data_IF_317966020469
#
_entry.id   IF_317966020469
#
_cell.length_a   1.000
_cell.length_b   1.000
_cell.length_c   1.000
_cell.angle_alpha   90.00
_cell.angle_beta   90.00
_cell.angle_gamma   90.00
#
_symmetry.space_group_name_H-M   'P 1'
#
loop_
_entity.id
_entity.type
_entity.pdbx_description
1 polymer ?
#
# COMPACT_ATOMS: atom_id res chain seq x y z
N UNK A 1 11.23 10.88 -2.41
CA UNK A 1 9.50 10.50 -2.76
C UNK A 1 8.90 11.65 -1.72
N UNK A 2 7.58 12.06 -2.18
CA UNK A 2 7.18 13.11 -1.73
C UNK A 2 6.62 12.82 -0.17
N UNK A 3 7.32 12.69 0.84
CA UNK A 3 6.93 12.85 2.38
C UNK A 3 5.36 13.14 2.71
N UNK A 4 5.38 14.29 2.24
CA UNK A 4 4.80 15.66 2.25
C UNK A 4 3.26 15.24 2.07
N UNK A 5 3.02 14.04 1.28
CA UNK A 5 1.79 13.82 1.16
C UNK A 5 1.19 12.90 2.61
N UNK A 6 1.94 12.82 3.25
CA UNK A 6 1.41 11.90 4.53
C UNK A 6 0.50 12.74 5.34
N UNK A 7 -0.78 12.19 6.05
CA UNK A 7 -0.63 12.69 7.13
C UNK A 7 0.14 12.59 8.22
N UNK A 8 -0.23 12.97 9.70
CA UNK A 8 0.18 13.95 11.19
C UNK A 8 0.24 12.07 11.66
N UNK A 9 -0.68 11.81 11.57
CA UNK A 9 -1.60 10.18 11.94
C UNK A 9 -0.92 9.31 10.99
N UNK A 10 -0.61 9.33 10.03
CA UNK A 10 0.61 8.53 8.74
C UNK A 10 2.00 8.40 9.39
N UNK A 11 2.29 9.45 9.87
CA UNK A 11 4.05 9.87 9.98
C UNK A 11 4.23 8.95 11.24
N UNK A 12 3.25 9.00 11.80
CA UNK A 12 2.94 8.17 13.60
C UNK A 12 3.29 6.95 13.58
N UNK A 13 2.70 6.45 12.56
CA UNK A 13 2.41 5.14 12.18
C UNK A 13 3.77 4.54 11.32
N UNK A 14 4.71 5.32 10.80
CA UNK A 14 5.64 4.66 10.26
C UNK A 14 5.96 3.54 10.71
N UNK A 15 6.58 3.90 11.90
CA UNK A 15 7.73 2.99 12.88
C UNK A 15 6.90 1.21 13.04
N UNK A 16 5.50 1.46 12.42
CA UNK A 16 4.76 -0.01 13.22
C UNK A 16 4.92 -0.14 10.98
N UNK A 17 4.47 0.56 10.53
CA UNK A 17 4.78 -0.05 9.12
C UNK A 17 5.99 -0.75 8.61
N UNK A 18 6.89 -0.22 9.01
CA UNK A 18 8.80 -0.53 9.00
C UNK A 18 8.33 -2.07 9.99
N UNK A 19 7.86 -2.35 11.17
CA UNK A 19 8.07 -3.53 11.65
C UNK A 19 7.39 -4.76 10.71
N UNK A 20 7.15 -4.28 9.55
CA UNK A 20 6.62 -5.57 8.82
C UNK A 20 7.22 -5.28 7.31
N UNK A 21 8.63 -5.10 7.46
CA UNK A 21 9.64 -5.01 6.07
C UNK A 21 10.16 -6.11 5.75
N UNK A 22 9.69 -7.45 6.11
CA UNK A 22 10.48 -8.98 5.66
C UNK A 22 9.26 -9.40 5.11
N UNK A 23 8.18 -9.28 5.71
CA UNK A 23 6.76 -10.16 4.57
C UNK A 23 6.26 -8.89 3.60
N UNK A 24 5.80 -7.42 4.19
CA UNK A 24 4.90 -6.36 3.46
C UNK A 24 5.77 -5.52 2.94
N UNK A 25 5.48 -5.21 2.35
CA UNK A 25 5.38 -3.93 1.13
C UNK A 25 4.65 -3.31 1.40
N UNK A 26 5.06 -1.31 1.16
CA UNK A 26 3.70 -0.56 0.91
C UNK A 26 3.33 -0.47 -0.38
N UNK A 27 2.19 -0.29 -0.97
CA UNK A 27 1.65 -0.84 -2.23
C UNK A 27 0.23 0.54 -2.17
N UNK A 28 -0.32 0.50 -3.49
CA UNK A 28 -1.93 1.04 -3.63
C UNK A 28 -1.51 2.48 -3.71
N UNK A 29 -2.60 2.95 -3.52
CA UNK A 29 -2.43 4.73 -3.52
C UNK A 29 -1.47 5.28 -2.71
N UNK A 30 -1.02 5.27 -1.96
CA UNK A 30 -0.30 5.81 -1.62
C UNK A 30 1.77 5.49 -1.36
N UNK A 31 1.58 4.49 -1.91
CA UNK A 31 2.74 4.09 -2.71
C UNK A 31 3.09 4.85 -3.94
N UNK A 32 2.08 5.11 -4.89
CA UNK A 32 1.70 6.08 -6.06
C UNK A 32 1.60 7.52 -5.40
N UNK A 33 1.41 7.90 -4.83
CA UNK A 33 1.48 9.28 -4.24
C UNK A 33 2.92 9.60 -3.76
N UNK A 34 3.60 8.98 -2.89
CA UNK A 34 4.41 8.70 -2.63
C UNK A 34 5.79 9.12 -3.61
N UNK A 35 5.39 8.36 -4.96
CA UNK A 35 5.74 8.70 -5.83
C UNK A 35 5.92 9.98 -6.32
N UNK A 36 4.58 10.29 -6.82
CA UNK A 36 4.10 11.31 -7.56
C UNK A 36 4.01 12.93 -6.89
N UNK A 37 3.57 12.54 -5.97
CA UNK A 37 3.10 13.87 -5.29
C UNK A 37 1.64 14.44 -5.49
N UNK A 38 1.44 13.69 -5.93
CA UNK A 38 -0.17 14.19 -7.30
C UNK A 38 -1.49 14.43 -6.25
N UNK A 39 -1.57 13.50 -5.03
CA UNK A 39 -3.01 13.95 -4.55
C UNK A 39 -2.12 13.51 -2.65
N UNK A 40 -3.15 13.44 -1.96
CA UNK A 40 -3.07 12.62 -0.71
C UNK A 40 -3.47 11.59 -0.37
N UNK A 41 -3.30 10.45 0.69
CA UNK A 41 -3.62 9.22 0.45
C UNK A 41 -3.46 9.23 1.76
N UNK A 42 -4.54 8.44 2.37
CA UNK A 42 -4.64 8.53 3.76
C UNK A 42 -4.36 6.94 4.78
N UNK A 43 -5.26 6.30 3.52
CA UNK A 43 -4.73 4.53 4.08
C UNK A 43 -3.63 3.67 3.84
N UNK A 44 -2.89 2.98 4.43
CA UNK A 44 -1.64 2.08 4.31
C UNK A 44 -2.38 0.92 3.43
N UNK A 45 -2.09 0.02 2.72
CA UNK A 45 -1.90 -1.01 1.59
C UNK A 45 -0.81 -2.01 1.71
N UNK A 46 -0.39 -2.80 2.67
CA UNK A 46 0.65 -3.79 2.79
C UNK A 46 0.37 -5.27 2.70
N UNK A 47 1.12 -4.93 1.25
CA UNK A 47 0.90 -6.40 0.42
C UNK A 47 2.20 -7.44 0.61
N UNK A 48 1.56 -8.75 0.49
CA UNK A 48 2.57 -9.88 0.57
C UNK A 48 2.31 -10.90 -0.02
N UNK A 49 3.41 -11.79 -0.72
CA UNK A 49 3.38 -12.66 -1.57
C UNK A 49 2.76 -14.30 -0.81
N UNK A 50 3.39 -13.70 0.36
CA UNK A 50 3.55 -15.04 1.37
C UNK A 50 2.10 -15.40 2.45
N UNK A 51 1.89 -16.45 2.77
CA UNK A 51 0.64 -16.88 3.68
C UNK A 51 1.34 -15.94 5.07
N UNK A 52 0.10 -15.66 5.80
CA UNK A 52 0.49 -14.92 7.62
C UNK A 52 -0.37 -15.22 8.01
N UNK A 53 -0.49 -15.33 9.15
CA UNK A 53 -1.81 -15.22 10.08
C UNK A 53 -1.88 -13.66 10.37
N UNK A 54 -3.94 -13.41 10.65
CA UNK A 54 -3.99 -12.54 10.89
C UNK A 54 -3.59 -12.37 12.77
N UNK A 55 -3.79 -12.91 13.47
CA UNK A 55 -3.09 -13.16 14.96
C UNK A 55 -1.81 -12.72 15.12
N UNK A 56 -0.65 -12.99 14.31
CA UNK A 56 0.98 -12.69 14.33
C UNK A 56 0.75 -11.22 14.18
N UNK A 57 -0.09 -10.44 13.33
CA UNK A 57 0.04 -9.31 12.83
C UNK A 57 -0.77 -8.38 14.06
N UNK A 58 -1.58 -9.01 14.64
CA UNK A 58 -2.38 -8.45 15.92
C UNK A 58 -1.48 -8.24 16.74
N UNK A 59 -1.00 -9.47 17.34
CA UNK A 59 0.12 -8.86 18.52
C UNK A 59 1.39 -8.13 18.24
N UNK A 60 1.92 -8.03 17.09
CA UNK A 60 2.64 -7.14 16.72
C UNK A 60 2.12 -6.19 16.75
N UNK A 61 1.24 -5.34 16.38
CA UNK A 61 0.60 -4.46 16.35
C UNK A 61 0.03 -3.71 17.83
N UNK A 62 0.06 -4.73 18.82
CA UNK A 62 -0.56 -4.48 20.39
C UNK A 62 0.58 -3.97 21.05
N UNK A 63 1.73 -3.57 20.23
CA UNK A 63 3.01 -2.84 21.17
C UNK A 63 3.06 -1.21 20.86
N UNK A 64 2.12 -1.11 19.67
CA UNK A 64 1.80 0.71 19.23
C UNK A 64 0.77 0.71 19.60
N UNK A 65 -0.51 -0.23 19.83
CA UNK A 65 -1.78 0.53 20.38
C UNK A 65 -2.81 -0.92 20.29
N UNK A 66 -4.16 -0.09 20.64
CA UNK A 66 -5.03 -1.14 20.36
C UNK A 66 -5.85 -0.55 18.80
N UNK A 67 -6.12 -1.14 17.87
CA UNK A 67 -7.18 -0.98 16.84
C UNK A 67 -8.13 -0.15 17.39
N UNK A 68 -8.78 0.43 16.78
CA UNK A 68 -9.91 1.30 17.12
C UNK A 68 -11.32 0.23 16.84
N UNK A 69 -11.06 -0.24 15.27
CA UNK A 69 -11.89 -1.23 14.61
C UNK A 69 -10.85 -2.24 13.65
N UNK A 70 -11.81 -3.70 13.58
CA UNK A 70 -11.28 -4.46 12.81
C UNK A 70 -12.37 -4.48 11.72
N UNK A 71 -12.01 -4.09 10.21
CA UNK A 71 -13.26 -4.07 9.45
C UNK A 71 -13.21 -5.41 8.76
N UNK A 72 -11.69 -5.97 8.48
CA UNK A 72 -12.17 -7.35 7.89
C UNK A 72 -11.11 -8.22 8.52
N UNK A 73 -11.10 -9.40 9.06
CA UNK A 73 -10.43 -10.40 9.33
C UNK A 73 -10.92 -11.84 8.99
N UNK A 74 -10.17 -12.06 7.90
CA UNK A 74 -10.14 -13.10 6.77
C UNK A 74 -9.22 -13.82 6.48
N UNK A 75 -8.86 -15.00 6.24
CA UNK A 75 -7.51 -15.77 5.00
C UNK A 75 -7.18 -14.87 4.44
N UNK A 76 -5.91 -14.67 4.33
CA UNK A 76 -5.19 -13.76 3.77
C UNK A 76 -5.80 -12.03 3.25
N UNK A 77 -6.25 -11.71 4.18
CA UNK A 77 -6.50 -10.32 4.63
C UNK A 77 -7.39 -9.92 6.16
N UNK A 78 -6.61 -8.71 6.13
CA UNK A 78 -6.91 -8.14 7.39
C UNK A 78 -6.69 -6.76 7.30
N UNK A 79 -8.15 -6.15 7.88
CA UNK A 79 -7.95 -4.71 7.25
C UNK A 79 -8.42 -4.14 8.65
N UNK A 80 -7.60 -3.10 9.26
CA UNK A 80 -8.07 -2.42 10.45
C UNK A 80 -8.14 -0.90 10.83
N UNK A 81 -8.32 -0.58 11.32
CA UNK A 81 -7.99 1.37 11.69
C UNK A 81 -7.69 1.04 13.03
N UNK A 82 -6.14 1.92 12.84
CA UNK A 82 -5.39 2.87 14.15
C UNK A 82 -5.35 3.85 14.24
N UNK A 83 -5.12 4.06 15.24
CA UNK A 83 -4.84 6.14 15.46
C UNK A 83 -5.93 6.50 14.16
N UNK A 84 -6.63 6.34 13.80
CA UNK A 84 -7.57 6.99 12.52
C UNK A 84 -6.83 7.04 11.13
N UNK A 85 -6.03 5.78 10.84
CA UNK A 85 -5.53 5.30 9.83
C UNK A 85 -6.07 3.87 9.54
N UNK A 86 -6.14 3.75 8.35
CA UNK A 86 -6.88 2.12 7.95
C UNK A 86 -5.79 1.81 7.09
N UNK A 87 -5.17 0.77 7.88
CA UNK A 87 -4.41 -0.18 6.76
C UNK A 87 -5.05 -1.73 6.95
N UNK A 88 -4.43 -1.97 5.51
CA UNK A 88 -5.16 -3.56 4.94
C UNK A 88 -3.65 -4.51 4.82
N UNK A 89 -3.26 -5.48 5.18
CA UNK A 89 -2.71 -6.44 4.93
C UNK A 89 -3.30 -7.53 4.22
N UNK A 90 -2.73 -7.74 2.88
CA UNK A 90 -3.57 -8.84 2.10
C UNK A 90 -2.15 -9.27 0.92
N UNK A 91 -2.48 -10.65 0.82
CA UNK A 91 -1.89 -11.65 0.29
C UNK A 91 -2.50 -11.45 -1.41
N UNK A 92 -1.34 -10.59 -1.99
CA UNK A 92 -1.58 -10.84 -3.11
C UNK A 92 -0.99 -11.97 -3.77
N UNK A 93 -1.94 -12.10 -5.33
CA UNK A 93 -1.50 -14.03 -5.76
C UNK A 93 -0.43 -14.06 -6.84
N UNK A 94 0.25 -12.56 -7.18
CA UNK A 94 1.20 -12.36 -8.24
C UNK A 94 2.56 -11.82 -7.45
N UNK A 95 3.09 -12.60 -8.10
CA UNK A 95 5.13 -11.74 -7.85
C UNK A 95 4.87 -10.10 -7.43
N UNK A 96 5.08 -9.55 -6.31
CA UNK A 96 5.61 -8.54 -6.70
C UNK A 96 6.90 -7.58 -6.50
N UNK A 97 7.42 -7.11 -7.09
CA UNK A 97 8.76 -6.54 -7.27
C UNK A 97 9.39 -5.22 -6.36
N UNK A 98 9.52 -5.44 -5.06
CA UNK A 98 10.06 -4.14 -4.09
C UNK A 98 11.37 -3.59 -4.54
N UNK A 99 11.32 -3.03 -6.08
CA UNK A 99 12.88 -2.52 -6.04
C UNK A 99 13.41 -1.10 -5.41
N UNK A 100 12.54 -0.42 -4.38
CA UNK A 100 12.65 0.50 -3.96
C UNK A 100 12.26 0.56 -2.46
N UNK A 101 12.89 1.54 -1.83
CA UNK A 101 12.51 1.95 -0.23
C UNK A 101 11.84 3.52 -0.08
N UNK A 102 10.91 3.14 0.85
CA UNK A 102 10.85 4.72 1.33
C UNK A 102 10.99 4.61 3.39
N UNK A 103 11.52 5.87 3.56
CA UNK A 103 12.52 5.82 5.04
C UNK A 103 13.48 4.58 5.24
N UNK A 104 13.25 3.97 6.19
CA UNK A 104 14.47 3.42 6.36
C UNK A 104 14.18 1.83 6.14
N UNK A 105 12.92 1.12 6.25
CA UNK A 105 12.65 -0.15 6.33
C UNK A 105 11.35 -0.49 4.97
N UNK A 106 10.85 0.49 4.45
CA UNK A 106 9.23 0.21 4.29
C UNK A 106 9.65 0.02 2.39
N UNK A 107 9.35 -1.20 2.44
CA UNK A 107 9.70 -1.77 0.97
C UNK A 107 8.54 -1.14 -0.06
N UNK A 108 8.76 -0.47 -1.42
CA UNK A 108 7.59 0.28 -2.05
C UNK A 108 7.96 -0.55 -3.91
N UNK A 109 7.30 -1.33 -4.74
CA UNK A 109 7.68 -1.22 -6.04
C UNK A 109 7.83 -0.06 -6.45
N UNK A 110 8.21 -0.11 -7.86
CA UNK A 110 8.44 1.02 -8.40
C UNK A 110 7.47 1.44 -9.14
N UNK A 111 7.42 2.72 -9.65
CA UNK A 111 6.19 3.29 -9.87
C UNK A 111 5.25 2.72 -11.48
N UNK A 112 6.03 1.66 -12.22
CA UNK A 112 5.70 1.18 -13.26
C UNK A 112 4.53 -0.19 -12.92
N UNK A 113 5.27 -0.70 -11.73
CA UNK A 113 4.64 -1.88 -11.33
C UNK A 113 3.53 -1.50 -10.42
N UNK A 114 3.51 -0.75 -9.77
CA UNK A 114 2.27 -0.08 -9.22
C UNK A 114 1.57 0.46 -10.29
N UNK A 115 1.39 0.80 -11.68
CA UNK A 115 0.84 0.97 -12.15
C UNK A 115 0.45 -0.37 -13.13
N UNK A 116 0.93 -1.47 -12.90
CA UNK A 116 0.47 -2.81 -13.56
C UNK A 116 -0.08 -2.84 -12.23
N UNK A 117 0.23 -2.79 -10.92
CA UNK A 117 -1.51 -3.65 -9.86
C UNK A 117 -2.73 -2.77 -10.04
N UNK A 118 -2.54 -1.45 -10.05
CA UNK A 118 -4.02 -0.18 -10.70
C UNK A 118 -4.60 -0.64 -11.26
N UNK A 119 -4.19 -1.34 -12.58
CA UNK A 119 -4.48 -1.23 -13.71
C UNK A 119 -5.27 -2.74 -13.58
N UNK A 120 -5.16 -3.45 -12.65
CA UNK A 120 -5.34 -5.18 -12.41
C UNK A 120 -6.71 -4.57 -11.43
N UNK A 121 -6.50 -3.76 -10.31
CA UNK A 121 -7.28 -3.37 -9.64
C UNK A 121 -8.62 -2.70 -10.38
N UNK A 122 -8.38 -1.85 -11.21
CA UNK A 122 -9.62 -1.27 -12.18
C UNK A 122 -10.16 -2.63 -12.38
N UNK A 123 -9.44 -3.42 -13.27
CA UNK A 123 -10.24 -4.44 -14.29
C UNK A 123 -11.51 -5.30 -12.85
N UNK A 124 -10.77 -4.98 -11.51
CA UNK A 124 -11.83 -6.29 -10.37
C UNK A 124 -12.98 -4.90 -10.42
N UNK A 125 -12.78 -3.71 -10.05
CA UNK A 125 -13.55 -2.91 -9.52
C UNK A 125 -13.00 -1.51 -9.93
N UNK A 126 -14.27 -0.20 -9.84
CA UNK A 126 -13.91 1.05 -10.50
C UNK A 126 -14.06 2.14 -9.12
N UNK A 127 -13.18 2.12 -8.65
CA UNK A 127 -12.94 3.63 -7.88
C UNK A 127 -12.14 4.67 -8.50
N UNK A 128 -12.94 5.83 -8.47
CA UNK A 128 -12.48 7.09 -9.09
C UNK A 128 -11.48 7.05 -8.89
N UNK A 129 -10.22 7.38 -7.76
CA UNK A 129 -8.73 7.16 -6.96
C UNK A 129 -8.66 6.76 -7.85
N UNK A 130 -8.49 5.57 -8.91
CA UNK A 130 -7.77 4.31 -8.99
C UNK A 130 -7.10 5.00 -10.74
N UNK A 131 -8.56 5.60 -11.07
CA UNK A 131 -8.46 6.33 -12.61
C UNK A 131 -7.72 7.62 -12.39
N UNK A 132 -7.81 8.50 -11.20
CA UNK A 132 -6.95 9.50 -10.74
C UNK A 132 -5.63 9.31 -10.85
N UNK A 133 -5.23 8.12 -10.23
CA UNK A 133 -3.76 7.72 -10.18
C UNK A 133 -3.07 7.27 -11.37
N UNK A 134 -3.78 6.53 -12.40
CA UNK A 134 -3.30 5.99 -13.64
C UNK A 134 -3.33 7.40 -14.84
N UNK A 135 -4.65 8.41 -14.46
CA UNK A 135 -4.00 9.39 -15.67
C UNK A 135 -2.80 9.87 -15.24
N UNK A 136 -2.53 10.49 -13.77
CA UNK A 136 -0.91 10.98 -13.84
C UNK A 136 0.07 10.58 -14.27
N UNK A 137 0.00 8.97 -13.94
CA UNK A 137 1.36 7.81 -14.39
C UNK A 137 1.26 7.71 -15.94
N UNK A 138 0.40 7.88 -17.03
CA UNK A 138 -0.20 7.86 -18.39
C UNK A 138 0.17 8.89 -18.67
N UNK A 139 -0.45 10.14 -18.14
CA UNK A 139 -0.07 11.56 -19.11
C UNK A 139 1.52 12.04 -18.60
N UNK A 140 2.58 11.14 -17.54
CA UNK A 140 3.86 11.95 -17.34
C UNK A 140 4.56 11.19 -17.13
N UNK A 141 4.17 10.17 -17.25
CA UNK A 141 5.58 8.84 -17.28
C UNK A 141 5.52 7.46 -17.94
N UNK A 142 4.75 7.18 -17.95
CA UNK A 142 4.02 5.37 -18.80
C UNK A 142 2.87 5.06 -19.84
N UNK A 143 3.23 4.76 -21.28
CA UNK A 143 2.52 4.81 -21.60
C UNK A 143 1.37 3.87 -21.26
N UNK A 144 0.47 3.19 -21.82
CA UNK A 144 -0.60 2.06 -21.29
C UNK A 144 -0.18 0.96 -21.92
N UNK A 145 0.85 0.66 -23.36
CA UNK A 145 1.85 -0.38 -23.89
C UNK A 145 2.44 -0.93 -22.85
N UNK A 146 3.71 0.26 -22.20
CA UNK A 146 4.33 0.00 -20.91
C UNK A 146 3.71 -0.72 -19.98
N UNK A 147 2.98 0.01 -19.70
CA UNK A 147 2.04 -0.84 -17.99
C UNK A 147 1.03 -2.41 -18.45
N UNK A 148 0.69 -2.55 -19.75
CA UNK A 148 0.05 -3.54 -19.86
C UNK A 148 1.08 -4.75 -20.03
N UNK A 149 2.28 -4.51 -20.76
CA UNK A 149 3.46 -5.80 -20.50
C UNK A 149 4.02 -5.79 -19.52
N UNK A 150 3.89 -4.96 -18.09
CA UNK A 150 4.20 -5.49 -16.42
C UNK A 150 3.79 -6.37 -15.92
#
# INVERSE_FOLDING_TARGET
MHKEILTNEQNKLLPLVAEFYEDFGLVGGTAIALHLGHRRSIDFDLFSEKKFGNQSILNKISSFGVPDEIIVNRLDELTLIIKNVKITFFRYPYKIDYSESFGYRIKIPNLLALAAMKAFALGQRAKWKDYVDLYFIIKDHFSISQISEK
#
